data_IF_325421044023
#
_entry.id   IF_325421044023
#
_cell.length_a   1.000
_cell.length_b   1.000
_cell.length_c   1.000
_cell.angle_alpha   90.00
_cell.angle_beta   90.00
_cell.angle_gamma   90.00
#
_symmetry.space_group_name_H-M   'P 1'
#
loop_
_entity.id
_entity.type
_entity.pdbx_description
1 polymer ?
#
# COMPACT_ATOMS: atom_id res chain seq x y z
N UNK A 1 -8.20 -47.35 30.72
CA UNK A 1 -8.01 -45.76 30.56
C UNK A 1 -7.24 -46.36 29.39
N UNK A 2 -7.70 -45.76 27.65
CA UNK A 2 -6.96 -45.47 26.84
C UNK A 2 -6.53 -44.01 27.04
N UNK A 3 -5.60 -43.44 26.53
CA UNK A 3 -5.05 -42.26 26.62
C UNK A 3 -5.68 -41.60 25.37
N UNK A 4 -6.43 -40.20 25.63
CA UNK A 4 -7.15 -39.36 24.90
C UNK A 4 -5.78 -38.97 24.05
N UNK A 5 -5.71 -39.07 22.44
CA UNK A 5 -5.15 -38.69 21.45
C UNK A 5 -5.63 -37.31 21.79
N UNK A 6 -3.91 -36.44 21.95
CA UNK A 6 -3.30 -35.12 21.81
C UNK A 6 -4.73 -34.50 20.69
N UNK A 7 -4.86 -33.32 20.82
CA UNK A 7 -5.37 -32.43 19.68
C UNK A 7 -4.31 -32.31 19.08
N UNK A 8 -4.52 -33.11 17.75
CA UNK A 8 -3.50 -32.88 16.63
C UNK A 8 -3.33 -31.38 15.94
N UNK A 9 -2.08 -30.57 16.05
CA UNK A 9 -1.76 -29.30 15.86
C UNK A 9 -2.57 -29.47 14.24
N UNK A 10 -4.21 -28.97 13.94
CA UNK A 10 -4.20 -28.31 13.16
C UNK A 10 -3.08 -27.77 11.63
N UNK A 11 -2.81 -28.59 10.97
CA UNK A 11 -1.95 -27.92 10.08
C UNK A 11 -2.54 -26.66 8.87
N UNK A 12 -1.71 -25.82 8.96
CA UNK A 12 -1.65 -24.66 8.46
C UNK A 12 -1.82 -25.06 6.52
N UNK A 13 -2.96 -25.02 5.68
CA UNK A 13 -2.71 -25.26 4.21
C UNK A 13 -1.74 -25.25 3.47
N UNK A 14 -1.00 -26.22 2.66
CA UNK A 14 -0.19 -26.20 1.53
C UNK A 14 -0.43 -25.01 0.80
N UNK A 15 0.78 -24.47 0.92
CA UNK A 15 0.67 -23.20 -0.57
C UNK A 15 1.10 -23.73 -1.63
N UNK A 16 0.68 -24.79 -2.48
CA UNK A 16 0.92 -25.06 -3.97
C UNK A 16 0.83 -24.18 -4.85
N UNK A 17 -0.21 -23.62 -5.05
CA UNK A 17 -0.16 -22.70 -6.22
C UNK A 17 0.61 -21.23 -5.94
N UNK A 18 0.50 -20.56 -6.88
CA UNK A 18 0.96 -19.03 -7.10
C UNK A 18 0.35 -18.28 -8.04
N UNK A 19 -0.02 -17.08 -7.81
CA UNK A 19 -0.74 -16.17 -8.74
C UNK A 19 0.23 -14.69 -8.50
N UNK A 20 0.45 -13.84 -9.52
CA UNK A 20 1.62 -13.16 -10.15
C UNK A 20 0.74 -12.00 -11.07
N UNK A 21 0.47 -10.87 -10.68
CA UNK A 21 0.27 -10.25 -11.49
C UNK A 21 1.19 -9.88 -13.00
N UNK A 22 0.49 -9.72 -14.23
CA UNK A 22 1.08 -9.24 -15.62
C UNK A 22 2.48 -8.63 -15.20
N UNK A 23 2.00 -7.78 -14.70
CA UNK A 23 3.38 -7.20 -14.64
C UNK A 23 5.00 -7.48 -13.33
N UNK A 24 4.65 -8.29 -13.47
CA UNK A 24 5.30 -9.34 -12.32
C UNK A 24 5.46 -8.47 -10.49
N UNK A 25 5.01 -6.97 -10.45
CA UNK A 25 5.04 -6.36 -9.19
C UNK A 25 4.26 -6.69 -7.78
N UNK A 26 3.26 -7.74 -8.04
CA UNK A 26 2.77 -8.46 -6.59
C UNK A 26 2.26 -9.63 -6.86
N UNK A 27 2.28 -10.63 -5.92
CA UNK A 27 2.56 -12.18 -6.34
C UNK A 27 2.02 -12.65 -4.87
N UNK A 28 1.22 -13.76 -4.62
CA UNK A 28 1.30 -14.30 -3.75
C UNK A 28 1.22 -15.69 -3.83
N UNK A 29 0.57 -16.64 -3.11
CA UNK A 29 0.51 -18.19 -3.29
C UNK A 29 -0.05 -18.64 -2.53
N UNK A 30 -1.34 -19.66 -2.96
CA UNK A 30 -2.71 -20.24 -2.66
C UNK A 30 -2.12 -21.40 -2.79
N UNK A 31 -3.53 -22.44 -1.83
CA UNK A 31 -4.06 -23.57 -1.44
C UNK A 31 -4.49 -24.48 -3.35
N UNK A 32 -3.78 -25.72 -3.19
CA UNK A 32 -4.55 -26.59 -4.58
C UNK A 32 -6.07 -26.16 -4.24
N UNK A 33 -6.51 -26.35 -5.45
CA UNK A 33 -8.29 -26.41 -5.48
C UNK A 33 -8.95 -24.64 -5.64
N UNK A 34 -8.11 -23.65 -4.62
CA UNK A 34 -8.21 -22.27 -5.13
C UNK A 34 -8.23 -21.93 -6.84
N UNK A 35 -8.93 -20.98 -7.01
CA UNK A 35 -8.98 -20.46 -7.97
C UNK A 35 -8.51 -19.02 -7.99
N UNK A 36 -7.90 -18.27 -9.15
CA UNK A 36 -7.54 -17.15 -8.90
C UNK A 36 -8.19 -16.59 -10.42
N UNK A 37 -9.18 -15.31 -10.40
CA UNK A 37 -9.85 -14.94 -12.11
C UNK A 37 -10.27 -13.27 -11.57
N UNK A 38 -9.83 -12.33 -13.15
CA UNK A 38 -10.27 -11.19 -13.04
C UNK A 38 -12.10 -11.24 -13.03
N UNK A 39 -12.49 -10.50 -12.29
CA UNK A 39 -13.93 -10.20 -11.88
C UNK A 39 -14.51 -9.28 -13.23
N UNK A 40 -15.70 -9.37 -13.92
CA UNK A 40 -16.70 -8.59 -14.99
C UNK A 40 -16.38 -6.95 -14.65
N UNK A 41 -16.28 -6.91 -13.69
CA UNK A 41 -15.92 -5.66 -13.09
C UNK A 41 -14.51 -4.71 -13.25
N UNK A 42 -13.69 -6.18 -13.82
CA UNK A 42 -12.17 -5.36 -13.93
C UNK A 42 -12.16 -4.54 -15.37
N UNK A 43 -11.43 -3.24 -15.04
CA UNK A 43 -10.36 -2.53 -15.99
C UNK A 43 -9.46 -2.76 -16.73
N UNK A 44 -8.89 -2.08 -17.33
CA UNK A 44 -7.70 -1.58 -17.49
C UNK A 44 -6.85 -0.75 -16.19
N UNK A 45 -7.81 0.38 -15.93
CA UNK A 45 -7.85 1.31 -15.02
C UNK A 45 -7.66 0.84 -13.55
N UNK A 46 -8.89 0.16 -13.31
CA UNK A 46 -9.30 -0.97 -12.29
C UNK A 46 -8.74 -1.99 -12.56
N UNK A 47 -7.60 -2.61 -12.39
CA UNK A 47 -7.42 -4.12 -12.41
C UNK A 47 -7.85 -4.64 -10.91
N UNK A 48 -8.14 -5.54 -11.20
CA UNK A 48 -8.65 -6.69 -10.36
C UNK A 48 -8.37 -8.24 -10.65
N UNK A 49 -8.52 -8.98 -9.30
CA UNK A 49 -8.50 -10.49 -9.30
C UNK A 49 -9.32 -11.03 -8.05
N UNK A 50 -10.29 -12.01 -8.54
CA UNK A 50 -10.79 -12.98 -7.30
C UNK A 50 -10.24 -13.85 -6.86
N UNK A 51 -9.85 -14.22 -5.73
CA UNK A 51 -9.21 -15.46 -5.09
C UNK A 51 -10.17 -16.32 -4.03
N UNK A 52 -10.93 -17.47 -5.08
CA UNK A 52 -11.94 -17.97 -4.61
C UNK A 52 -11.33 -19.45 -3.94
N UNK A 53 -12.26 -19.64 -2.88
CA UNK A 53 -11.86 -20.82 -2.73
C UNK A 53 -12.09 -22.47 -3.17
N UNK A 54 -12.17 -23.65 -2.64
CA UNK A 54 -12.61 -24.93 -3.09
C UNK A 54 -14.07 -24.75 -3.72
N UNK A 55 -15.01 -24.24 -2.90
CA UNK A 55 -16.12 -23.65 -2.70
C UNK A 55 -16.91 -22.96 -3.90
N UNK A 56 -15.78 -22.17 -4.05
CA UNK A 56 -16.34 -21.14 -5.06
C UNK A 56 -16.35 -20.09 -4.36
N UNK A 57 -16.23 -19.52 -3.12
CA UNK A 57 -16.52 -18.84 -2.23
C UNK A 57 -15.73 -17.22 -2.46
N UNK A 58 -15.54 -16.24 -2.93
CA UNK A 58 -14.56 -15.20 -2.83
C UNK A 58 -14.03 -15.00 -1.36
N UNK A 59 -12.50 -15.31 -1.31
CA UNK A 59 -12.07 -15.22 0.23
C UNK A 59 -11.18 -13.73 0.38
N UNK A 60 -10.32 -13.88 -0.79
CA UNK A 60 -10.13 -12.38 -1.16
C UNK A 60 -9.71 -11.70 -2.67
N UNK A 61 -9.93 -9.95 -2.63
CA UNK A 61 -9.72 -9.63 -4.07
C UNK A 61 -8.12 -9.20 -4.04
N UNK A 62 -7.56 -9.29 -4.92
CA UNK A 62 -6.65 -8.43 -5.43
C UNK A 62 -7.24 -7.14 -6.31
N UNK A 63 -6.91 -6.02 -5.95
CA UNK A 63 -7.50 -4.47 -6.69
C UNK A 63 -6.06 -3.82 -6.87
N UNK A 64 -5.54 -3.03 -8.10
CA UNK A 64 -4.89 -1.83 -8.36
C UNK A 64 -5.30 -1.38 -8.88
N UNK A 65 -5.50 -0.08 -8.67
CA UNK A 65 -6.09 1.63 -8.63
C UNK A 65 -5.78 2.69 -8.77
N UNK A 66 -5.76 3.71 -9.39
CA UNK A 66 -5.71 5.38 -9.21
C UNK A 66 -5.70 5.48 -7.78
N UNK A 67 -4.80 6.30 -7.53
CA UNK A 67 -4.76 7.10 -5.60
C UNK A 67 -6.30 7.54 -6.24
N UNK A 68 -6.95 7.80 -4.68
CA UNK A 68 -8.07 8.98 -4.90
C UNK A 68 -9.16 8.51 -5.22
N UNK A 69 -9.31 7.02 -5.83
CA UNK A 69 -10.48 6.55 -6.24
C UNK A 69 -11.76 5.53 -5.67
N UNK A 70 -11.35 5.93 -4.45
CA UNK A 70 -11.91 4.72 -3.08
C UNK A 70 -13.36 5.73 -3.10
N UNK A 71 -14.43 5.49 -3.04
CA UNK A 71 -15.45 6.03 -3.34
C UNK A 71 -16.60 5.80 -1.58
N UNK A 72 -16.10 5.01 -0.88
CA UNK A 72 -16.35 4.63 0.70
C UNK A 72 -15.00 3.66 0.82
N UNK A 73 -14.27 4.16 1.75
CA UNK A 73 -13.39 3.05 2.44
C UNK A 73 -13.91 2.18 3.68
N UNK A 74 -13.50 0.94 3.68
CA UNK A 74 -13.62 0.30 4.66
C UNK A 74 -12.64 0.66 5.77
N UNK A 75 -13.05 1.34 6.90
CA UNK A 75 -12.45 1.94 7.92
C UNK A 75 -12.60 0.96 9.24
N UNK A 76 -11.97 -0.33 9.75
CA UNK A 76 -12.05 -0.60 10.96
C UNK A 76 -12.20 0.15 12.23
N UNK A 77 -12.76 -0.23 12.88
CA UNK A 77 -12.92 0.93 14.09
C UNK A 77 -11.81 0.48 15.26
N UNK A 78 -11.37 -1.24 15.12
CA UNK A 78 -9.93 -1.13 15.39
C UNK A 78 -9.48 -2.21 14.89
N UNK A 79 -8.07 -2.84 14.92
CA UNK A 79 -7.57 -3.74 14.36
C UNK A 79 -6.76 -4.37 15.03
N UNK A 80 -6.86 -6.12 15.01
CA UNK A 80 -5.83 -6.95 15.71
C UNK A 80 -5.11 -7.27 14.53
N UNK A 81 -3.35 -7.43 14.43
CA UNK A 81 -1.99 -7.58 13.60
C UNK A 81 -2.00 -8.42 13.86
N UNK A 82 -1.34 -9.38 12.83
CA UNK A 82 -0.90 -10.81 12.86
C UNK A 82 0.00 -11.23 12.33
N UNK A 83 1.00 -9.69 12.24
CA UNK A 83 2.48 -9.85 12.04
C UNK A 83 2.37 -8.81 10.56
N UNK A 84 3.89 -9.03 10.70
CA UNK A 84 4.46 -7.98 9.10
C UNK A 84 5.00 -8.43 8.37
N UNK A 85 5.06 -8.38 6.89
CA UNK A 85 5.24 -9.07 5.55
C UNK A 85 6.43 -8.12 5.28
N UNK A 86 7.97 -8.22 5.55
CA UNK A 86 9.17 -7.78 4.90
C UNK A 86 9.84 -7.38 3.59
N UNK A 87 8.62 -8.73 2.72
CA UNK A 87 8.64 -8.56 1.43
C UNK A 87 7.44 -8.19 0.71
N UNK A 88 7.09 -6.75 1.29
CA UNK A 88 6.02 -6.38 1.01
C UNK A 88 5.81 -4.63 1.54
N UNK A 89 6.49 -3.58 1.13
CA UNK A 89 6.75 -2.48 1.90
C UNK A 89 6.01 -1.36 0.84
N UNK A 90 5.42 -0.53 1.81
CA UNK A 90 4.36 0.81 1.53
C UNK A 90 5.39 1.51 0.96
N UNK A 91 4.91 2.87 0.41
CA UNK A 91 5.57 4.20 -0.13
C UNK A 91 6.40 4.53 0.41
N UNK A 92 6.58 4.43 1.60
CA UNK A 92 7.31 4.88 2.55
C UNK A 92 8.44 3.84 3.17
N UNK A 93 8.71 2.87 2.46
CA UNK A 93 9.57 1.36 2.51
C UNK A 93 9.37 0.60 3.92
N UNK A 94 8.63 1.04 4.44
CA UNK A 94 7.97 0.34 5.60
C UNK A 94 7.09 -0.96 5.19
N UNK A 95 7.21 -2.20 5.99
CA UNK A 95 6.92 -3.39 5.99
C UNK A 95 5.69 -3.27 6.77
N UNK A 96 4.73 -4.16 5.03
CA UNK A 96 2.89 -3.66 5.33
C UNK A 96 2.90 -4.60 6.67
N UNK A 97 1.49 -4.65 6.93
CA UNK A 97 1.24 -5.69 8.27
C UNK A 97 0.04 -6.39 7.94
N UNK A 98 -0.51 -7.38 8.20
CA UNK A 98 -1.59 -8.49 8.11
C UNK A 98 -2.90 -7.70 9.48
N UNK A 99 -3.70 -7.61 8.97
CA UNK A 99 -4.70 -6.91 10.01
C UNK A 99 -6.33 -7.64 9.86
N UNK A 100 -6.84 -7.58 10.85
CA UNK A 100 -8.32 -8.32 11.11
C UNK A 100 -8.94 -7.40 12.00
N UNK A 101 -10.03 -6.65 11.54
CA UNK A 101 -10.76 -5.82 12.43
C UNK A 101 -12.28 -5.98 12.17
N UNK A 102 -13.34 -5.02 12.67
CA UNK A 102 -14.60 -4.89 12.59
C UNK A 102 -14.76 -3.95 11.56
N UNK A 103 -15.84 -4.00 10.89
CA UNK A 103 -16.32 -2.96 9.57
C UNK A 103 -17.43 -2.77 10.49
N UNK A 104 -18.17 -1.21 11.44
CA UNK A 104 -19.21 -0.75 11.51
C UNK A 104 -20.05 -0.19 9.89
N UNK A 105 -20.71 -1.22 9.78
CA UNK A 105 -22.02 -1.12 8.51
C UNK A 105 -22.84 0.32 9.25
N UNK A 106 -23.15 1.14 8.17
CA UNK A 106 -23.26 2.28 8.76
C UNK A 106 -24.78 2.85 9.08
N UNK A 107 -25.61 2.09 9.27
CA UNK A 107 -26.98 1.55 9.90
C UNK A 107 -27.13 1.03 10.71
N UNK A 108 -27.98 1.50 11.94
CA UNK A 108 -28.60 0.06 12.91
C UNK A 108 -29.12 -0.94 12.43
N UNK A 109 -29.51 -2.25 12.97
CA UNK A 109 -30.12 -3.41 12.06
C UNK A 109 -29.07 -4.15 11.01
N UNK A 110 -28.37 -3.96 10.60
CA UNK A 110 -27.45 -4.54 9.36
C UNK A 110 -26.33 -5.29 9.68
N UNK A 111 -26.13 -6.29 8.83
CA UNK A 111 -25.20 -7.22 8.84
C UNK A 111 -23.88 -6.47 8.86
N UNK A 112 -23.13 -6.57 9.93
CA UNK A 112 -22.13 -6.05 9.67
C UNK A 112 -20.76 -6.94 8.73
N UNK A 113 -19.84 -6.71 8.35
CA UNK A 113 -18.27 -7.20 8.26
C UNK A 113 -17.19 -7.17 9.34
N UNK A 114 -16.69 -8.64 8.96
CA UNK A 114 -15.16 -8.19 9.51
C UNK A 114 -14.43 -8.21 8.48
N UNK A 115 -13.51 -7.26 8.22
CA UNK A 115 -13.08 -7.07 7.18
C UNK A 115 -11.29 -7.59 7.69
N UNK A 116 -10.33 -8.41 6.81
CA UNK A 116 -9.07 -8.51 6.85
C UNK A 116 -8.31 -8.88 5.35
N UNK A 117 -6.89 -7.97 5.97
CA UNK A 117 -6.08 -8.01 4.79
C UNK A 117 -4.50 -7.37 4.75
N UNK A 118 -4.17 -7.14 4.30
CA UNK A 118 -2.90 -6.14 4.06
C UNK A 118 -3.05 -5.01 4.24
N UNK A 119 -2.53 -4.38 5.08
CA UNK A 119 -2.41 -2.73 5.08
C UNK A 119 -1.45 -2.26 5.67
N UNK A 120 -1.56 -0.84 5.82
CA UNK A 120 0.35 0.02 5.94
C UNK A 120 0.05 -0.43 7.23
N UNK A 121 1.43 -0.50 7.84
CA UNK A 121 1.47 -0.48 9.38
C UNK A 121 1.87 0.54 10.55
N UNK A 122 2.46 1.57 9.41
CA UNK A 122 2.78 2.84 10.38
C UNK A 122 1.42 4.18 10.24
N UNK A 123 0.49 3.84 9.30
CA UNK A 123 -0.57 4.55 9.39
C UNK A 123 -0.56 5.48 7.97
N UNK A 124 0.91 5.59 7.22
CA UNK A 124 0.70 6.18 6.15
C UNK A 124 -0.45 6.38 5.34
N UNK A 125 -0.87 4.97 5.36
CA UNK A 125 -1.97 5.35 4.26
C UNK A 125 -3.43 4.93 5.19
N UNK A 126 -4.16 6.41 4.57
CA UNK A 126 -5.38 6.40 5.76
C UNK A 126 -6.58 5.13 5.82
N UNK A 127 -6.40 4.77 4.68
CA UNK A 127 -7.90 3.49 4.39
C UNK A 127 -7.23 2.23 4.56
N UNK A 128 -7.85 1.72 5.23
CA UNK A 128 -7.50 -0.05 6.05
C UNK A 128 -7.18 -0.69 4.53
N UNK A 129 -6.59 -1.61 4.34
CA UNK A 129 -6.51 -2.94 3.36
C UNK A 129 -6.12 -1.98 2.02
N UNK A 130 -5.69 -0.98 1.84
CA UNK A 130 -5.11 0.19 0.93
C UNK A 130 -4.03 0.76 1.48
N UNK A 131 -3.18 -0.27 0.02
CA UNK A 131 -1.59 0.35 0.44
C UNK A 131 -1.11 1.08 -0.73
N UNK A 132 -0.54 2.55 -0.40
CA UNK A 132 -0.25 3.60 -1.75
C UNK A 132 1.30 2.53 -2.15
N UNK A 133 1.44 2.58 -3.46
CA UNK A 133 2.66 1.93 -4.00
C UNK A 133 3.67 3.21 -4.05
N UNK A 134 3.00 4.84 -4.26
CA UNK A 134 4.09 5.59 -4.49
C UNK A 134 4.07 6.24 -6.18
N UNK A 135 3.38 5.59 -6.79
CA UNK A 135 3.30 5.59 -8.34
C UNK A 135 2.31 6.52 -8.86
N UNK A 136 0.94 6.44 -8.15
CA UNK A 136 -0.22 6.91 -8.34
C UNK A 136 -1.38 6.03 -8.02
N UNK A 137 -0.91 5.04 -7.94
CA UNK A 137 -1.85 3.32 -7.45
C UNK A 137 -1.76 3.23 -6.51
N UNK A 138 -3.18 3.02 -6.01
CA UNK A 138 -3.18 1.57 -4.20
C UNK A 138 -3.31 0.35 -5.21
N UNK A 139 -2.89 -0.67 -4.16
CA UNK A 139 -2.99 -1.85 -3.79
C UNK A 139 -4.12 -2.12 -3.23
N UNK A 140 -5.08 -3.07 -3.40
CA UNK A 140 -5.70 -3.35 -2.10
C UNK A 140 -6.06 -5.32 -1.74
N UNK A 141 -5.25 -5.66 -1.49
CA UNK A 141 -5.32 -7.41 -0.59
C UNK A 141 -6.47 -7.55 0.60
N UNK A 142 -7.42 -7.91 0.45
CA UNK A 142 -8.64 -7.82 1.42
C UNK A 142 -9.59 -8.55 1.08
N UNK A 143 -10.20 -8.89 2.39
CA UNK A 143 -11.32 -9.65 1.84
C UNK A 143 -12.38 -9.77 3.29
N UNK A 144 -13.91 -9.77 3.00
CA UNK A 144 -14.45 -9.66 3.98
C UNK A 144 -15.39 -10.89 4.78
N UNK A 145 -15.38 -11.16 5.86
CA UNK A 145 -16.33 -12.49 6.17
C UNK A 145 -17.44 -11.43 6.82
N UNK A 146 -18.85 -12.00 6.81
CA UNK A 146 -20.16 -11.47 7.02
C UNK A 146 -20.26 -11.79 9.04
N UNK A 147 -19.85 -10.70 9.79
CA UNK A 147 -20.29 -10.78 11.17
C UNK A 147 -21.64 -10.90 11.26
N UNK A 148 -22.27 -10.60 12.35
CA UNK A 148 -23.37 -10.59 13.10
C UNK A 148 -24.25 -8.89 13.04
N UNK A 149 -25.61 -8.74 13.40
CA UNK A 149 -25.94 -7.67 13.55
C UNK A 149 -25.44 -6.41 14.49
N UNK A 150 -25.43 -5.51 14.35
CA UNK A 150 -24.38 -4.84 14.87
C UNK A 150 -25.43 -4.40 16.25
N UNK A 151 -26.35 -4.51 16.17
CA UNK A 151 -26.91 -3.92 17.33
C UNK A 151 -26.95 -5.22 18.41
N UNK A 152 -26.90 -6.46 18.06
CA UNK A 152 -27.14 -8.33 18.38
C UNK A 152 -25.78 -8.63 19.10
N UNK A 153 -24.46 -8.51 18.51
CA UNK A 153 -23.30 -8.71 18.31
C UNK A 153 -22.72 -7.51 19.08
N UNK A 154 -21.36 -8.34 19.71
CA UNK A 154 -19.99 -7.15 19.84
C UNK A 154 -19.23 -7.69 18.85
N UNK A 155 -19.16 -6.80 17.89
CA UNK A 155 -18.46 -6.47 16.65
C UNK A 155 -16.83 -7.21 16.87
N UNK A 156 -15.88 -6.80 18.10
CA UNK A 156 -15.24 -6.55 18.79
C UNK A 156 -14.74 -7.91 18.74
N UNK A 157 -15.69 -8.43 19.44
CA UNK A 157 -16.19 -9.96 19.59
C UNK A 157 -15.66 -11.09 18.67
N UNK A 158 -16.40 -10.78 17.45
CA UNK A 158 -17.00 -11.13 16.43
C UNK A 158 -15.18 -11.44 15.33
N UNK A 159 -15.13 -10.50 15.37
CA UNK A 159 -13.41 -10.11 14.79
C UNK A 159 -12.15 -10.94 15.49
N UNK A 160 -12.33 -10.49 16.68
CA UNK A 160 -11.14 -11.81 17.53
C UNK A 160 -11.59 -13.20 17.45
N UNK A 161 -12.87 -13.79 17.72
CA UNK A 161 -13.20 -15.24 17.51
C UNK A 161 -13.26 -15.55 15.49
N UNK A 162 -13.06 -14.69 14.65
CA UNK A 162 -12.85 -14.91 13.33
C UNK A 162 -11.05 -15.10 13.32
N UNK A 163 -10.53 -14.05 13.77
CA UNK A 163 -8.85 -14.04 13.97
C UNK A 163 -8.59 -15.06 14.64
N UNK A 164 -8.94 -16.25 15.59
CA UNK A 164 -8.44 -17.01 16.02
C UNK A 164 -9.17 -18.48 15.71
N UNK A 165 -10.00 -18.52 14.41
CA UNK A 165 -10.95 -19.36 13.36
C UNK A 165 -9.81 -20.54 12.88
N UNK A 166 -10.40 -21.70 12.68
CA UNK A 166 -9.06 -22.52 11.63
C UNK A 166 -9.13 -22.05 10.41
N UNK A 167 -10.26 -21.31 9.77
CA UNK A 167 -10.72 -21.04 8.51
C UNK A 167 -9.65 -19.57 8.45
N UNK A 168 -9.55 -18.69 9.68
CA UNK A 168 -8.67 -17.30 9.50
C UNK A 168 -7.19 -18.30 9.08
N UNK A 169 -6.80 -18.96 10.69
CA UNK A 169 -5.53 -19.01 10.68
C UNK A 169 -4.87 -19.75 9.97
N UNK A 170 -5.30 -20.99 9.38
CA UNK A 170 -5.04 -22.44 8.22
C UNK A 170 -5.01 -22.26 7.16
N UNK A 171 -6.12 -21.11 6.85
CA UNK A 171 -6.66 -21.52 5.11
C UNK A 171 -5.68 -19.77 4.76
N UNK A 172 -6.53 -18.54 5.52
CA UNK A 172 -6.56 -17.30 4.98
C UNK A 172 -5.09 -16.45 5.20
N UNK A 173 -4.83 -16.31 6.77
CA UNK A 173 -3.62 -16.04 7.11
C UNK A 173 -2.04 -16.77 6.26
N UNK A 174 -2.23 -18.01 6.17
CA UNK A 174 -0.92 -18.05 5.46
C UNK A 174 -0.62 -17.94 3.89
N UNK A 175 -2.18 -17.57 3.00
CA UNK A 175 -2.01 -16.76 1.92
C UNK A 175 -1.58 -15.72 1.90
N UNK A 176 -2.01 -14.79 2.88
CA UNK A 176 -1.88 -13.19 3.29
C UNK A 176 -0.47 -13.04 3.82
N UNK A 177 0.47 -14.15 4.08
CA UNK A 177 1.47 -14.33 4.58
C UNK A 177 2.49 -14.29 3.85
N UNK A 178 2.22 -15.22 2.94
CA UNK A 178 3.04 -15.18 1.36
C UNK A 178 2.93 -14.20 0.09
N UNK A 179 2.09 -12.83 0.83
CA UNK A 179 1.99 -11.76 -0.46
C UNK A 179 3.27 -11.50 -0.56
N UNK A 180 3.65 -11.02 -1.72
CA UNK A 180 4.85 -9.89 -1.99
C UNK A 180 4.58 -8.78 -2.79
N UNK A 181 5.04 -7.54 -2.84
CA UNK A 181 4.56 -6.28 -3.38
C UNK A 181 6.08 -6.20 -3.89
N UNK A 182 6.47 -5.78 -5.30
CA UNK A 182 7.90 -5.20 -5.24
C UNK A 182 7.70 -3.71 -5.66
N UNK A 183 8.55 -2.63 -5.22
CA UNK A 183 8.56 -0.83 -5.29
C UNK A 183 8.28 -0.68 -7.08
N UNK A 184 7.08 -0.05 -7.55
CA UNK A 184 7.47 0.33 -9.11
C UNK A 184 8.35 0.55 -9.35
N UNK A 185 9.41 0.47 -10.66
CA UNK A 185 10.48 0.73 -10.71
C UNK A 185 11.54 0.33 -10.12
N UNK A 186 11.77 -1.08 -9.43
CA UNK A 186 12.39 -1.80 -8.88
C UNK A 186 12.51 -2.67 -10.42
N UNK A 187 13.39 -2.84 -11.24
CA UNK A 187 14.10 -3.56 -12.68
C UNK A 187 13.86 -4.63 -11.85
N UNK A 188 13.90 -5.98 -12.72
CA UNK A 188 14.65 -7.40 -12.37
C UNK A 188 15.95 -6.62 -12.44
N UNK A 189 16.66 -7.27 -11.18
CA UNK A 189 18.37 -7.40 -11.47
C UNK A 189 19.20 -7.34 -12.79
N UNK A 190 19.19 -6.34 -13.70
CA UNK A 190 19.64 -6.76 -15.48
C UNK A 190 20.61 -5.76 -15.00
N UNK A 191 21.77 -6.38 -14.82
CA UNK A 191 23.52 -5.72 -15.45
C UNK A 191 23.49 -4.78 -16.23
N UNK A 192 23.15 -3.23 -16.39
CA UNK A 192 23.62 -2.32 -16.65
C UNK A 192 23.35 -1.24 -16.73
N UNK A 193 24.55 -0.39 -16.09
CA UNK A 193 23.90 1.32 -16.66
C UNK A 193 23.72 1.17 -17.93
N UNK A 194 23.22 2.75 -18.07
CA UNK A 194 23.55 3.44 -18.29
C UNK A 194 23.32 5.04 -17.77
N UNK A 195 24.22 6.36 -17.55
CA UNK A 195 24.27 7.71 -18.14
C UNK A 195 23.40 8.44 -18.36
N UNK A 196 23.05 9.22 -17.62
CA UNK A 196 22.82 11.03 -17.97
C UNK A 196 20.78 10.81 -18.37
N UNK A 197 20.43 11.37 -17.43
CA UNK A 197 18.99 11.90 -17.33
C UNK A 197 18.59 13.16 -16.66
N UNK A 198 17.62 13.83 -17.16
CA UNK A 198 17.04 15.03 -16.24
C UNK A 198 15.90 14.57 -15.98
N UNK A 199 16.24 13.60 -15.20
CA UNK A 199 14.76 12.98 -14.62
C UNK A 199 14.28 13.47 -13.27
N UNK A 200 13.07 13.46 -13.54
CA UNK A 200 12.51 13.54 -11.72
C UNK A 200 12.66 12.45 -10.61
N UNK A 201 12.76 12.54 -10.06
CA UNK A 201 13.38 11.81 -8.78
C UNK A 201 12.28 11.41 -7.92
N UNK A 202 12.05 10.03 -7.55
CA UNK A 202 10.69 9.93 -6.62
C UNK A 202 11.29 9.20 -5.69
N UNK A 203 10.90 9.51 -4.48
CA UNK A 203 11.45 8.86 -3.05
C UNK A 203 10.87 9.49 -1.93
N UNK A 204 10.44 8.37 -0.80
CA UNK A 204 10.03 9.33 0.21
C UNK A 204 8.42 9.86 0.37
N UNK A 205 7.67 10.04 -1.07
CA UNK A 205 6.22 10.73 -0.56
C UNK A 205 6.30 11.67 -1.59
N UNK A 206 7.73 11.96 -2.16
CA UNK A 206 7.91 12.79 -3.09
C UNK A 206 8.28 12.88 -4.41
N UNK A 207 7.86 13.54 -5.10
CA UNK A 207 8.47 14.04 -6.12
C UNK A 207 9.38 15.09 -6.18
N UNK A 208 10.77 14.95 -6.91
CA UNK A 208 11.96 16.16 -7.12
C UNK A 208 12.14 16.29 -8.55
N UNK A 209 12.12 17.63 -8.88
CA UNK A 209 13.06 17.93 -10.15
C UNK A 209 13.71 19.51 -10.04
N UNK A 210 14.89 19.91 -10.83
CA UNK A 210 15.70 21.02 -10.77
C UNK A 210 17.09 20.50 -10.30
N UNK A 211 17.54 19.56 -10.22
CA UNK A 211 18.08 18.78 -9.64
C UNK A 211 19.53 18.03 -10.78
N UNK A 212 19.81 18.80 -12.17
CA UNK A 212 20.78 18.40 -13.40
C UNK A 212 22.13 17.68 -12.65
N UNK A 213 22.07 16.61 -12.84
CA UNK A 213 23.24 15.39 -12.72
C UNK A 213 23.20 14.85 -11.64
N UNK A 214 22.45 15.01 -10.49
CA UNK A 214 22.07 14.61 -9.54
C UNK A 214 21.16 13.54 -9.30
N UNK A 215 21.60 12.11 -9.28
CA UNK A 215 21.04 10.90 -8.65
C UNK A 215 20.14 11.01 -7.80
N UNK A 216 18.92 10.36 -7.46
CA UNK A 216 18.06 10.21 -6.72
C UNK A 216 18.90 9.71 -5.11
N UNK A 217 19.11 9.31 -4.86
CA UNK A 217 19.68 9.02 -3.50
C UNK A 217 20.07 10.32 -3.19
N UNK A 218 21.04 11.39 -3.82
CA UNK A 218 21.23 12.65 -4.16
C UNK A 218 20.57 13.81 -3.79
N UNK A 219 19.38 13.13 -4.66
CA UNK A 219 18.43 14.52 -4.22
C UNK A 219 17.19 14.44 -3.13
N UNK A 220 16.83 13.17 -2.36
CA UNK A 220 16.66 12.76 -1.19
C UNK A 220 17.58 13.23 -0.28
N UNK A 221 18.83 12.76 -0.34
CA UNK A 221 19.98 13.38 1.00
C UNK A 221 19.98 15.42 0.98
N UNK A 222 19.35 15.88 -0.31
CA UNK A 222 19.30 17.41 -0.88
C UNK A 222 18.33 17.69 0.01
N UNK A 223 16.65 17.27 -0.18
CA UNK A 223 16.23 17.78 0.07
C UNK A 223 16.19 17.45 2.06
N UNK A 224 16.71 16.20 2.70
CA UNK A 224 16.47 16.37 4.08
C UNK A 224 17.27 17.50 4.55
N UNK A 225 18.52 17.77 3.55
CA UNK A 225 19.76 19.16 3.99
C UNK A 225 18.55 20.37 4.46
N UNK A 226 17.39 20.32 3.36
CA UNK A 226 16.64 21.60 2.92
C UNK A 226 15.82 21.82 4.31
N UNK A 227 14.98 20.67 4.20
CA UNK A 227 14.29 20.44 5.54
C UNK A 227 14.76 20.92 6.48
N UNK A 228 15.82 20.16 6.98
CA UNK A 228 16.60 20.67 8.52
C UNK A 228 17.03 21.77 8.68
N UNK A 229 17.85 22.04 7.67
CA UNK A 229 19.10 23.25 7.67
C UNK A 229 18.54 24.29 7.44
N UNK A 230 17.36 24.46 6.11
CA UNK A 230 16.84 25.44 5.76
C UNK A 230 15.77 26.58 5.73
N UNK A 231 16.76 27.78 5.34
CA UNK A 231 15.57 28.70 6.00
C UNK A 231 14.24 29.13 5.56
N UNK A 232 12.85 29.89 5.96
CA UNK A 232 12.19 29.86 5.34
C UNK A 232 12.25 30.80 3.75
N UNK A 233 11.70 30.43 3.04
CA UNK A 233 11.93 31.21 1.30
C UNK A 233 10.38 31.61 0.60
N UNK A 234 9.94 32.76 1.28
CA UNK A 234 8.44 32.72 1.11
C UNK A 234 7.86 31.47 1.75
N UNK A 235 6.16 31.41 1.09
CA UNK A 235 5.12 30.77 1.54
C UNK A 235 5.12 28.99 1.43
N UNK A 236 5.81 29.00 0.73
CA UNK A 236 5.96 27.67 0.52
C UNK A 236 7.57 27.42 -0.33
N UNK A 237 8.30 27.24 0.62
CA UNK A 237 9.73 27.44 0.12
C UNK A 237 10.76 27.04 0.88
N UNK A 238 11.83 26.77 0.93
CA UNK A 238 13.29 26.62 2.00
C UNK A 238 14.35 26.83 0.96
N UNK A 239 15.38 27.35 1.92
CA UNK A 239 16.97 27.84 0.92
C UNK A 239 17.64 27.38 2.28
N UNK A 240 19.31 26.42 1.34
CA UNK A 240 19.83 26.96 1.93
C UNK A 240 21.13 27.56 1.15
N UNK A 241 22.64 27.83 1.19
CA UNK A 241 23.23 28.29 0.91
C UNK A 241 23.48 27.31 -0.27
N UNK A 242 23.10 26.46 -0.53
CA UNK A 242 23.74 25.41 -2.27
C UNK A 242 22.22 25.23 -2.74
N UNK A 243 21.09 24.79 -1.95
CA UNK A 243 19.61 24.45 -2.99
C UNK A 243 18.75 25.12 -2.59
N UNK A 244 17.49 25.46 -3.31
CA UNK A 244 16.17 26.17 -2.50
C UNK A 244 15.34 25.37 -3.11
N UNK A 245 14.43 24.46 -2.49
CA UNK A 245 13.49 24.25 -2.58
C UNK A 245 12.34 24.57 -2.46
N UNK A 246 10.95 24.38 -3.16
CA UNK A 246 9.64 24.47 -3.05
C UNK A 246 8.51 23.73 -3.28
N UNK A 247 7.81 23.70 -2.68
CA UNK A 247 6.31 23.24 -2.44
C UNK A 247 5.25 23.24 -3.11
N UNK A 248 4.59 22.12 -4.17
CA UNK A 248 3.95 22.58 -5.26
C UNK A 248 2.55 22.28 -4.17
N UNK A 249 1.59 23.30 -4.70
CA UNK A 249 0.25 23.29 -4.06
C UNK A 249 -1.08 22.68 -4.27
N UNK A 250 -1.83 22.06 -4.15
CA UNK A 250 -2.85 20.97 -4.68
C UNK A 250 -3.49 21.52 -6.25
N UNK A 251 -3.10 22.60 -6.77
CA UNK A 251 -3.84 23.35 -8.12
C UNK A 251 -2.66 22.89 -8.87
N UNK A 252 -1.24 23.05 -8.24
CA UNK A 252 -0.01 23.04 -9.18
C UNK A 252 0.20 21.31 -9.60
N UNK A 253 -0.16 20.34 -8.36
CA UNK A 253 -0.40 18.98 -8.40
C UNK A 253 -1.16 18.43 -9.37
N UNK A 254 -2.31 18.97 -9.18
CA UNK A 254 -3.58 18.82 -10.59
C UNK A 254 -3.50 19.11 -11.83
N UNK A 255 -2.17 19.92 -12.04
CA UNK A 255 -1.50 20.10 -13.32
C UNK A 255 -0.23 19.37 -13.70
N UNK A 256 0.18 18.35 -12.84
CA UNK A 256 1.01 17.62 -13.15
C UNK A 256 2.64 17.92 -12.56
N UNK A 257 2.66 19.08 -11.58
CA UNK A 257 3.56 19.54 -11.46
C UNK A 257 4.43 18.49 -10.34
N UNK A 258 5.77 18.22 -10.05
CA UNK A 258 6.11 17.22 -9.03
C UNK A 258 6.06 18.13 -7.67
N UNK A 259 5.83 16.84 -6.58
CA UNK A 259 5.46 17.65 -5.18
C UNK A 259 6.64 18.77 -5.03
N UNK A 260 7.65 18.51 -4.79
CA UNK A 260 8.88 19.53 -4.57
C UNK A 260 9.50 19.43 -5.95
N UNK A 261 10.19 21.11 -6.19
CA UNK A 261 11.06 21.50 -6.96
C UNK A 261 12.09 22.15 -6.39
N UNK A 262 13.31 21.31 -6.69
CA UNK A 262 14.57 22.09 -5.85
C UNK A 262 16.05 22.14 -6.93
N UNK A 263 15.94 23.09 -7.10
CA UNK A 263 17.06 24.32 -8.23
C UNK A 263 18.37 23.81 -6.75
N UNK A 264 20.15 23.67 -7.68
CA UNK A 264 20.66 24.10 -6.98
C UNK A 264 20.97 25.84 -7.01
N UNK A 265 21.47 26.50 -5.77
CA UNK A 265 21.56 27.84 -5.76
C UNK A 265 22.91 27.96 -6.78
N UNK A 266 23.13 27.89 -8.73
CA UNK A 266 24.78 28.27 -8.82
C UNK A 266 24.64 29.96 -8.28
N UNK A 267 25.63 29.70 -8.29
CA UNK A 267 25.76 31.32 -7.36
C UNK A 267 25.52 32.27 -8.05
N UNK A 268 24.50 32.76 -8.23
CA UNK A 268 24.02 33.81 -8.10
C UNK A 268 23.55 34.40 -9.75
N UNK A 269 22.05 34.03 -9.95
CA UNK A 269 21.16 34.96 -10.25
C UNK A 269 19.77 34.56 -10.67
N UNK A 270 19.29 34.92 -10.02
CA UNK A 270 17.81 35.54 -10.46
C UNK A 270 16.53 34.26 -10.82
N UNK A 271 15.47 33.52 -10.13
CA UNK A 271 14.27 33.19 -10.43
C UNK A 271 13.31 33.85 -9.46
N UNK A 272 13.14 35.26 -9.37
CA UNK A 272 12.19 36.06 -9.09
C UNK A 272 11.76 36.44 -10.58
N UNK A 273 11.97 36.57 -11.56
CA UNK A 273 11.72 37.26 -12.88
C UNK A 273 10.51 35.89 -13.80
N UNK A 274 10.19 35.16 -13.28
CA UNK A 274 9.44 33.74 -14.05
C UNK A 274 7.97 33.77 -13.93
N UNK A 275 7.31 34.80 -13.27
CA UNK A 275 6.13 34.67 -12.75
C UNK A 275 5.78 36.43 -13.16
N UNK A 276 5.63 36.88 -13.97
CA UNK A 276 5.14 38.08 -14.21
C UNK A 276 4.64 37.79 -15.82
N UNK A 277 3.32 37.37 -16.01
CA UNK A 277 2.79 37.59 -16.93
C UNK A 277 1.24 37.00 -16.36
#
# INVERSE_FOLDING_TARGET
MRPRASPEAAQAAELTQSFTTPDGSIGFRYPQGWTVGAPDASTPETRAWLLKDAEGATVLMLAIRPDGQIASPVTPTSTTSHGTLPGALDSHGDPVRIAVGPYPGQSAGVNMLVAYGITSNTGADRLFGHISRGDGTMVSFQGTQQGGINTSVDMAAEADAFSKSPRFREEILPVLSSFTMRPVGATPAATAAPTGGTGACRGGSYEYSGLEGVDCAEATAILQEVESAGRPAGARGKETDRYHCFWSSAGEKSSGAPDVQCNAQTSGRHLFDANVR
#
